data_IF_138273084426
#
_entry.id   IF_138273084426
#
_cell.length_a   1.000
_cell.length_b   1.000
_cell.length_c   1.000
_cell.angle_alpha   90.00
_cell.angle_beta   90.00
_cell.angle_gamma   90.00
#
_symmetry.space_group_name_H-M   'P 1'
#
loop_
_entity.id
_entity.type
_entity.pdbx_description
1 polymer ?
#
# COMPACT_ATOMS: atom_id res chain seq x y z
N UNK A 1 -4.01 -0.73 -18.54
CA UNK A 1 -2.93 -1.81 -17.71
C UNK A 1 -4.51 -1.47 -16.09
N UNK A 2 -4.15 -2.85 -16.04
CA UNK A 2 -5.42 -3.77 -15.35
C UNK A 2 -4.79 -4.03 -13.93
N UNK A 3 -5.62 -3.20 -12.85
CA UNK A 3 -5.46 -2.91 -11.57
C UNK A 3 -6.27 -4.25 -10.82
N UNK A 4 -5.60 -4.34 -9.99
CA UNK A 4 -6.27 -5.25 -8.86
C UNK A 4 -6.21 -5.02 -7.55
N UNK A 5 -7.15 -4.54 -6.59
CA UNK A 5 -7.45 -4.33 -5.22
C UNK A 5 -7.43 -5.35 -4.22
N UNK A 6 -6.49 -5.62 -3.38
CA UNK A 6 -6.55 -6.24 -2.37
C UNK A 6 -6.98 -5.23 -0.61
N UNK A 7 -7.80 -5.55 -0.51
CA UNK A 7 -8.63 -4.87 0.76
C UNK A 7 -9.32 -3.72 0.49
N UNK A 8 -10.62 -3.48 0.87
CA UNK A 8 -11.85 -2.73 0.58
C UNK A 8 -11.70 -1.30 1.66
N UNK A 9 -11.06 -1.42 2.26
CA UNK A 9 -10.85 -0.83 3.98
C UNK A 9 -10.54 0.70 3.45
N UNK A 10 -10.50 1.70 4.43
CA UNK A 10 -9.95 3.52 3.75
C UNK A 10 -9.13 3.30 3.08
N UNK A 11 -7.57 2.66 3.20
CA UNK A 11 -6.98 2.36 1.80
C UNK A 11 -7.34 2.55 0.65
N UNK A 12 -7.68 1.35 0.59
CA UNK A 12 -8.24 0.52 -0.90
C UNK A 12 -9.28 1.55 -1.00
N UNK A 13 -9.86 2.27 -0.73
CA UNK A 13 -10.75 3.42 -1.41
C UNK A 13 -9.96 4.32 -1.96
N UNK A 14 -9.22 4.80 -0.97
CA UNK A 14 -8.29 5.98 -1.29
C UNK A 14 -7.58 5.63 -2.97
N UNK A 15 -6.94 4.62 -2.66
CA UNK A 15 -5.70 3.87 -3.67
C UNK A 15 -6.93 3.76 -4.72
N UNK A 16 -8.46 2.93 -4.95
CA UNK A 16 -9.16 2.97 -5.89
C UNK A 16 -8.76 4.20 -6.42
N UNK A 17 -9.50 5.15 -5.84
CA UNK A 17 -9.54 6.94 -6.58
C UNK A 17 -8.52 7.38 -6.87
N UNK A 18 -7.58 7.25 -6.77
CA UNK A 18 -6.26 7.93 -7.02
C UNK A 18 -6.18 6.75 -8.72
N UNK A 19 -6.09 5.77 -8.45
CA UNK A 19 -6.15 4.77 -9.40
C UNK A 19 -7.20 5.16 -10.73
N UNK A 20 -8.34 5.43 -10.47
CA UNK A 20 -9.63 6.31 -11.38
C UNK A 20 -8.83 7.37 -12.60
N UNK A 21 -8.03 8.35 -11.30
CA UNK A 21 -7.52 9.27 -12.19
C UNK A 21 -5.99 9.14 -12.83
N UNK A 22 -5.36 8.27 -12.92
CA UNK A 22 -4.71 7.40 -13.92
C UNK A 22 -5.29 7.21 -15.46
N UNK A 23 -5.95 7.34 -15.79
CA UNK A 23 -6.78 6.18 -16.97
C UNK A 23 -6.62 5.20 -16.31
N UNK A 24 -5.93 4.23 -15.66
CA UNK A 24 -5.79 2.35 -15.20
C UNK A 24 -6.87 1.74 -15.18
N UNK A 25 -7.53 1.22 -15.35
CA UNK A 25 -8.86 -0.37 -15.38
C UNK A 25 -8.79 -1.34 -13.83
N UNK A 26 -9.28 -0.80 -13.21
CA UNK A 26 -9.12 -1.06 -11.72
C UNK A 26 -10.53 -2.14 -12.23
N UNK A 27 -10.21 -3.63 -12.79
CA UNK A 27 -10.69 -4.85 -12.77
C UNK A 27 -11.24 -5.58 -11.48
N UNK A 28 -10.35 -5.86 -11.01
CA UNK A 28 -11.08 -6.98 -9.56
C UNK A 28 -10.95 -6.13 -8.17
N UNK A 29 -11.80 -6.65 -7.10
CA UNK A 29 -11.54 -6.80 -6.01
C UNK A 29 -11.33 -7.28 -4.83
N UNK A 30 -10.58 -7.60 -4.31
CA UNK A 30 -10.53 -8.81 -3.28
C UNK A 30 -10.34 -7.95 -1.51
N UNK A 31 -11.69 -8.86 -0.97
CA UNK A 31 -11.20 -8.33 0.38
C UNK A 31 -12.40 -9.64 1.71
N UNK A 32 -11.93 -9.60 2.52
CA UNK A 32 -12.76 -10.14 3.71
C UNK A 32 -13.75 -9.61 4.06
N UNK A 33 -14.11 -7.86 4.07
CA UNK A 33 -15.56 -7.98 4.31
C UNK A 33 -16.06 -7.85 2.90
N UNK A 34 -17.33 -8.50 2.57
CA UNK A 34 -17.57 -8.67 1.38
C UNK A 34 -18.57 -7.38 0.76
N UNK A 35 -19.06 -6.59 1.78
CA UNK A 35 -20.09 -5.38 1.63
C UNK A 35 -19.24 -4.33 1.20
N UNK A 36 -18.14 -4.27 1.82
CA UNK A 36 -16.67 -2.91 1.15
C UNK A 36 -16.36 -3.63 0.01
N UNK A 37 -15.90 -4.31 -0.09
CA UNK A 37 -15.48 -5.16 -1.69
C UNK A 37 -16.62 -4.77 -2.75
N UNK A 38 -18.01 -4.93 -2.51
CA UNK A 38 -19.34 -4.67 -3.20
C UNK A 38 -19.62 -3.15 -3.79
N UNK A 39 -19.24 -2.77 -2.68
CA UNK A 39 -19.31 -0.97 -3.04
C UNK A 39 -18.16 -0.61 -3.71
N UNK A 40 -16.90 -0.82 -3.57
CA UNK A 40 -15.76 -0.48 -4.17
C UNK A 40 -15.92 -0.84 -5.57
N UNK A 41 -16.27 -1.87 -5.70
CA UNK A 41 -15.89 -2.44 -7.15
C UNK A 41 -17.43 -1.82 -7.62
N UNK A 42 -18.49 -1.85 -7.24
CA UNK A 42 -19.62 -0.75 -7.98
C UNK A 42 -19.08 0.59 -8.40
N UNK A 43 -18.20 1.22 -7.52
CA UNK A 43 -18.08 2.51 -7.64
C UNK A 43 -17.01 2.57 -8.98
N UNK A 44 -16.43 1.81 -9.03
CA UNK A 44 -15.03 1.71 -10.00
C UNK A 44 -15.35 0.36 -11.22
N UNK A 45 -16.83 0.29 -11.18
CA UNK A 45 -16.65 -0.36 -12.72
C UNK A 45 -16.06 -1.90 -12.55
N UNK A 46 -15.75 -2.13 -11.16
CA UNK A 46 -14.88 -3.75 -10.94
C UNK A 46 -15.36 -4.51 -10.72
N UNK A 47 -14.73 -5.77 -10.94
CA UNK A 47 -15.74 -6.98 -10.44
C UNK A 47 -15.29 -7.23 -8.52
N UNK A 48 -15.63 -8.32 -8.12
CA UNK A 48 -15.32 -8.71 -6.74
C UNK A 48 -14.75 -9.72 -7.20
N UNK A 49 -13.78 -10.83 -7.07
CA UNK A 49 -13.68 -11.62 -7.11
C UNK A 49 -13.14 -12.44 -5.97
N UNK A 50 -13.44 -14.41 -5.69
CA UNK A 50 -13.75 -14.79 -4.71
C UNK A 50 -12.03 -14.62 -4.05
N UNK A 51 -11.23 -14.70 -4.55
CA UNK A 51 -9.69 -15.16 -3.78
C UNK A 51 -8.60 -14.15 -4.32
N UNK A 52 -7.88 -14.08 -3.96
CA UNK A 52 -6.12 -13.70 -3.94
C UNK A 52 -5.93 -14.40 -5.55
N UNK A 53 -6.49 -15.43 -5.97
CA UNK A 53 -5.48 -16.08 -7.16
C UNK A 53 -5.85 -16.22 -8.38
N UNK A 54 -7.50 -15.66 -8.09
CA UNK A 54 -8.28 -15.10 -9.52
C UNK A 54 -8.11 -13.69 -9.78
N UNK A 55 -7.42 -12.90 -8.88
CA UNK A 55 -6.89 -11.49 -9.16
C UNK A 55 -6.09 -11.80 -9.05
N UNK A 56 -5.30 -12.86 -9.35
CA UNK A 56 -4.04 -12.83 -10.11
C UNK A 56 -3.95 -12.87 -11.56
N UNK A 57 -4.80 -13.96 -11.66
CA UNK A 57 -4.92 -14.45 -13.62
C UNK A 57 -5.44 -13.51 -13.86
N UNK A 58 -5.69 -12.42 -13.68
CA UNK A 58 -6.96 -11.04 -14.63
C UNK A 58 -5.79 -9.91 -14.64
N UNK A 59 -5.26 -9.42 -13.49
CA UNK A 59 -4.18 -8.57 -13.11
C UNK A 59 -2.82 -7.79 -13.71
N UNK A 60 -2.47 -7.03 -14.25
CA UNK A 60 -1.51 -6.79 -14.07
C UNK A 60 -0.21 -5.96 -13.48
N UNK A 61 -0.88 -5.02 -12.15
CA UNK A 61 -0.54 -4.65 -10.91
C UNK A 61 -1.28 -5.23 -9.79
N UNK A 62 -0.68 -5.46 -8.77
CA UNK A 62 -1.74 -5.92 -7.58
C UNK A 62 -1.28 -4.80 -6.61
N UNK A 63 -2.48 -4.14 -6.04
CA UNK A 63 -2.22 -2.80 -4.91
C UNK A 63 -2.98 -3.35 -3.23
N UNK A 64 -1.51 -3.58 -2.93
CA UNK A 64 -2.03 -4.23 -1.59
C UNK A 64 -2.32 -3.26 -0.35
N UNK A 65 -3.71 -3.17 -0.30
CA UNK A 65 -4.13 -2.30 0.55
C UNK A 65 -4.73 -3.52 2.05
N UNK A 66 -3.71 -4.25 2.41
CA UNK A 66 -4.28 -5.17 3.52
C UNK A 66 -3.47 -4.92 4.73
N UNK A 67 -3.56 -5.78 5.87
CA UNK A 67 -2.69 -5.17 7.03
C UNK A 67 -1.07 -5.58 6.79
N UNK A 68 -0.16 -5.01 7.54
CA UNK A 68 1.04 -5.17 7.46
C UNK A 68 1.21 -6.51 7.68
N UNK A 69 1.53 -8.01 8.54
CA UNK A 69 1.11 -9.14 8.50
C UNK A 69 1.03 -10.27 6.85
N UNK A 70 0.47 -9.09 5.92
CA UNK A 70 -0.06 -10.43 4.87
C UNK A 70 0.49 -9.63 3.78
N UNK A 71 1.40 -7.97 3.84
CA UNK A 71 2.29 -8.10 2.57
C UNK A 71 3.41 -8.68 1.92
N UNK A 72 4.06 -9.35 2.74
CA UNK A 72 4.71 -9.84 2.49
C UNK A 72 4.73 -10.78 1.90
N UNK A 73 4.01 -12.53 2.23
CA UNK A 73 3.65 -13.47 1.84
C UNK A 73 2.55 -13.07 0.28
N UNK A 74 1.64 -12.22 0.22
CA UNK A 74 1.10 -11.51 -0.80
C UNK A 74 1.73 -11.05 -2.28
N UNK A 75 2.72 -10.51 -1.54
CA UNK A 75 3.78 -9.58 -2.27
C UNK A 75 4.61 -10.50 -3.33
N UNK A 76 5.26 -11.83 -2.46
CA UNK A 76 5.77 -13.04 -2.86
C UNK A 76 5.14 -13.91 -3.92
N UNK A 77 3.63 -13.98 -3.90
CA UNK A 77 2.66 -14.65 -4.61
C UNK A 77 2.51 -13.58 -5.82
N UNK A 78 2.24 -12.74 -5.70
CA UNK A 78 1.93 -11.54 -6.79
C UNK A 78 3.10 -11.80 -7.68
N UNK A 79 4.52 -11.60 -7.17
CA UNK A 79 6.04 -11.19 -8.32
C UNK A 79 5.73 -12.98 -8.96
N UNK A 80 5.82 -14.00 -7.95
CA UNK A 80 5.94 -15.62 -8.86
C UNK A 80 4.45 -16.01 -9.50
N UNK A 81 3.88 -14.71 -9.69
CA UNK A 81 2.88 -14.93 -10.17
C UNK A 81 2.82 -13.66 -12.07
N UNK A 82 4.31 -13.09 -11.81
CA UNK A 82 4.25 -11.91 -12.99
C UNK A 82 3.56 -10.74 -12.83
N UNK A 83 3.42 -10.47 -11.40
CA UNK A 83 2.29 -9.24 -11.42
C UNK A 83 3.15 -8.10 -10.85
N UNK A 84 3.22 -6.95 -11.27
CA UNK A 84 4.13 -5.79 -10.35
C UNK A 84 3.06 -5.56 -9.43
N UNK A 85 3.40 -4.91 -8.05
CA UNK A 85 2.90 -5.07 -6.86
C UNK A 85 2.91 -3.49 -6.61
N UNK A 86 2.09 -2.87 -5.85
CA UNK A 86 2.08 -1.52 -5.13
C UNK A 86 1.36 -2.10 -3.86
N UNK A 87 2.35 -1.58 -2.82
CA UNK A 87 2.23 -2.20 -1.40
C UNK A 87 2.36 -1.31 -0.49
N UNK A 88 1.19 -0.92 0.53
CA UNK A 88 0.96 0.02 1.42
C UNK A 88 2.13 -0.24 2.62
N UNK A 89 2.35 1.17 3.08
CA UNK A 89 3.19 1.39 4.14
C UNK A 89 2.55 0.46 5.21
N UNK A 90 3.39 0.36 6.24
CA UNK A 90 5.23 -0.12 6.14
C UNK A 90 5.35 -1.59 5.50
N UNK A 91 5.93 -1.25 4.99
CA UNK A 91 6.24 -2.77 3.90
C UNK A 91 6.97 -4.09 4.48
N UNK A 92 6.94 -3.91 5.44
CA UNK A 92 6.84 -5.62 6.39
C UNK A 92 7.27 -5.06 7.66
N UNK A 93 7.03 -5.96 8.29
CA UNK A 93 7.15 -6.32 9.88
C UNK A 93 8.56 -6.58 10.42
N UNK A 94 9.11 -6.92 9.71
CA UNK A 94 10.73 -7.18 9.42
C UNK A 94 11.52 -6.90 8.72
N UNK A 95 12.97 -6.66 8.58
CA UNK A 95 13.83 -6.49 7.18
C UNK A 95 14.27 -7.71 6.30
N UNK A 96 14.20 -8.70 7.19
CA UNK A 96 14.37 -9.78 6.61
C UNK A 96 13.08 -10.09 5.66
N UNK A 97 11.63 -9.90 5.77
CA UNK A 97 10.34 -10.01 5.12
C UNK A 97 10.38 -9.44 3.87
N UNK A 98 11.02 -7.87 4.45
CA UNK A 98 10.94 -6.48 3.18
C UNK A 98 12.00 -7.13 1.99
N UNK A 99 13.05 -7.75 2.55
CA UNK A 99 14.39 -8.62 1.56
C UNK A 99 13.84 -9.62 0.78
N UNK A 100 13.13 -10.10 1.75
CA UNK A 100 12.26 -11.48 0.40
C UNK A 100 11.09 -10.70 -0.64
N UNK A 101 10.64 -9.73 -0.08
CA UNK A 101 9.64 -8.95 -1.12
C UNK A 101 10.61 -8.14 -2.24
N UNK A 102 11.80 -7.39 -1.92
CA UNK A 102 12.24 -7.20 -2.68
C UNK A 102 12.84 -8.30 -4.21
N UNK A 103 13.76 -9.74 -3.55
CA UNK A 103 14.51 -10.43 -4.12
C UNK A 103 13.21 -11.35 -4.87
N UNK A 104 12.06 -11.92 -4.21
CA UNK A 104 10.86 -12.33 -5.41
C UNK A 104 10.48 -11.49 -6.20
N UNK A 105 10.40 -9.74 -6.59
CA UNK A 105 10.03 -9.13 -7.15
C UNK A 105 11.59 -9.15 -8.32
N UNK A 106 12.65 -9.11 -7.88
CA UNK A 106 13.56 -8.96 -8.91
C UNK A 106 14.11 -9.93 -9.76
N UNK A 107 13.41 -11.23 -9.35
CA UNK A 107 13.99 -12.39 -9.44
C UNK A 107 12.66 -12.92 -10.74
N UNK A 108 11.47 -12.22 -10.45
CA UNK A 108 10.40 -12.68 -11.02
C UNK A 108 10.35 -10.87 -12.45
N UNK A 109 11.08 -10.35 -12.54
CA UNK A 109 11.65 -9.09 -13.18
C UNK A 109 9.94 -8.23 -13.20
N UNK A 110 9.64 -8.56 -11.74
CA UNK A 110 8.46 -7.44 -11.53
C UNK A 110 8.92 -5.97 -10.75
N UNK A 111 8.07 -5.00 -10.80
CA UNK A 111 8.23 -3.75 -9.90
C UNK A 111 7.56 -4.20 -8.49
N UNK A 112 8.34 -3.81 -7.37
CA UNK A 112 7.70 -3.34 -6.11
C UNK A 112 7.57 -1.97 -6.16
N UNK A 113 6.56 -1.37 -5.84
CA UNK A 113 6.30 0.51 -5.08
C UNK A 113 5.62 0.18 -3.66
N UNK A 114 6.50 0.46 -2.79
CA UNK A 114 6.10 1.00 -1.77
C UNK A 114 4.77 2.52 -1.50
N UNK A 115 3.81 2.36 -1.03
CA UNK A 115 3.27 3.87 -0.60
C UNK A 115 3.40 4.54 0.20
N UNK A 116 4.94 5.25 -0.04
CA UNK A 116 5.46 6.39 1.61
C UNK A 116 4.80 7.50 0.82
N UNK A 117 3.56 7.82 0.86
CA UNK A 117 2.53 8.51 0.00
C UNK A 117 3.40 10.07 0.32
N UNK A 118 3.72 10.29 2.01
CA UNK A 118 4.59 11.54 2.17
C UNK A 118 5.46 12.22 1.43
N UNK A 119 5.98 11.32 0.80
CA UNK A 119 7.22 11.71 0.11
C UNK A 119 6.70 12.60 -1.15
N UNK A 120 5.54 12.28 -1.45
CA UNK A 120 4.85 13.57 -2.59
C UNK A 120 4.13 14.04 -1.58
N UNK A 121 3.61 14.61 -0.52
CA UNK A 121 2.93 15.67 -0.48
C UNK A 121 3.65 17.26 -0.89
N UNK A 122 3.06 17.96 -1.18
CA UNK A 122 4.10 19.49 -1.74
C UNK A 122 4.50 20.14 -0.27
N UNK A 123 4.34 19.79 0.98
CA UNK A 123 4.86 20.27 2.35
C UNK A 123 6.38 20.01 1.91
N UNK A 124 6.10 18.40 2.16
CA UNK A 124 7.41 17.44 2.47
C UNK A 124 8.67 17.55 1.27
N UNK A 125 7.84 17.67 -0.24
CA UNK A 125 8.61 17.85 -1.10
C UNK A 125 9.19 19.70 -1.25
N UNK A 126 8.38 20.21 -1.12
CA UNK A 126 9.02 21.65 -0.96
C UNK A 126 10.09 22.06 0.26
N UNK A 127 9.64 21.07 1.54
CA UNK A 127 10.98 20.69 2.37
C UNK A 127 12.27 20.27 1.74
N UNK A 128 11.91 18.71 1.02
CA UNK A 128 13.42 18.41 0.50
C UNK A 128 13.92 18.92 -0.31
N UNK A 129 13.35 20.24 -1.03
CA UNK A 129 13.75 20.78 -2.14
C UNK A 129 14.93 21.96 -1.73
N UNK A 130 14.10 22.35 -0.42
CA UNK A 130 14.76 23.85 0.15
C UNK A 130 15.92 22.95 0.51
N UNK A 131 16.29 21.81 1.04
CA UNK A 131 17.46 21.06 2.04
C UNK A 131 18.12 21.23 0.58
N UNK A 132 17.68 20.47 -0.30
CA UNK A 132 18.38 19.79 -1.37
C UNK A 132 19.22 21.08 -2.56
N UNK A 133 18.34 22.40 -1.93
CA UNK A 133 19.04 23.22 -2.45
C UNK A 133 19.76 23.84 -2.08
N UNK A 134 20.64 23.70 -0.79
CA UNK A 134 21.25 24.46 0.20
C UNK A 134 20.65 25.46 0.61
N UNK A 135 19.11 25.93 1.14
CA UNK A 135 18.81 26.97 1.09
C UNK A 135 18.43 27.54 2.62
N UNK A 136 18.84 25.97 3.52
CA UNK A 136 18.57 26.33 4.42
C UNK A 136 20.14 25.88 5.41
N UNK A 137 21.12 26.15 4.45
CA UNK A 137 22.60 25.54 4.87
C UNK A 137 22.68 24.50 4.90
N UNK A 138 23.45 24.29 5.97
CA UNK A 138 24.25 22.51 6.70
C UNK A 138 22.88 22.58 7.93
N UNK A 139 22.30 21.37 7.31
CA UNK A 139 21.30 20.94 8.26
C UNK A 139 21.61 19.78 9.61
N UNK A 140 21.78 21.03 10.92
CA UNK A 140 21.96 20.70 12.24
C UNK A 140 21.15 19.73 13.32
N UNK A 141 20.01 19.59 12.65
CA UNK A 141 18.61 19.38 13.50
C UNK A 141 17.08 19.81 12.80
N UNK A 142 16.54 18.41 12.46
CA UNK A 142 15.44 18.14 12.19
C UNK A 142 14.29 18.05 13.09
N UNK A 143 12.89 18.82 12.98
CA UNK A 143 11.88 18.42 13.92
C UNK A 143 10.97 18.16 13.01
N UNK A 144 10.14 16.86 13.10
CA UNK A 144 8.73 16.23 12.00
C UNK A 144 7.99 16.40 13.37
N UNK A 145 7.07 17.09 13.76
CA UNK A 145 5.40 16.37 14.39
C UNK A 145 4.05 16.34 13.84
N UNK A 146 3.74 15.24 13.55
CA UNK A 146 2.49 14.84 13.02
C UNK A 146 1.32 14.59 14.09
N UNK A 147 0.32 14.83 13.96
CA UNK A 147 -0.20 14.66 15.05
C UNK A 147 -2.06 14.35 14.31
N UNK A 148 -2.60 12.93 14.44
CA UNK A 148 -3.49 12.29 14.03
C UNK A 148 -4.25 11.57 15.09
N UNK A 149 -5.24 11.32 14.87
CA UNK A 149 -6.72 10.78 15.67
C UNK A 149 -6.64 8.93 15.57
N UNK A 150 -6.71 8.69 16.96
CA UNK A 150 -6.33 7.23 16.55
C UNK A 150 -7.71 6.31 15.55
N UNK A 151 -6.98 5.32 14.88
CA UNK A 151 -7.90 4.48 13.69
C UNK A 151 -9.23 4.31 14.16
N UNK A 152 -10.49 4.49 13.61
CA UNK A 152 -11.77 4.14 14.65
C UNK A 152 -12.39 2.69 13.74
N UNK A 153 -12.81 2.19 14.00
CA UNK A 153 -14.25 1.19 13.50
C UNK A 153 -13.48 -0.14 13.52
N UNK A 154 -13.63 -0.98 12.15
CA UNK A 154 -13.16 -2.57 12.24
C UNK A 154 -11.36 -2.33 12.20
N UNK A 155 -11.13 -1.58 11.20
CA UNK A 155 -9.07 -0.84 11.41
C UNK A 155 -8.60 -0.95 12.92
N UNK A 156 -9.66 -0.53 13.48
CA UNK A 156 -9.08 -0.41 14.90
C UNK A 156 -8.35 -1.58 15.53
N UNK A 157 -8.85 -2.84 15.54
CA UNK A 157 -8.48 -4.11 15.59
C UNK A 157 -7.30 -5.01 15.45
N UNK A 158 -6.60 -4.58 13.99
CA UNK A 158 -5.06 -5.31 13.68
C UNK A 158 -4.41 -4.24 13.97
N UNK A 159 -4.70 -3.09 14.10
CA UNK A 159 -4.14 -1.60 13.98
C UNK A 159 -3.65 -1.72 15.47
N UNK A 160 -4.49 -1.52 16.52
CA UNK A 160 -3.72 -2.09 18.11
C UNK A 160 -3.00 -3.43 18.31
N UNK A 161 -2.68 -4.15 17.64
CA UNK A 161 -1.78 -5.51 17.35
C UNK A 161 -0.62 -5.32 16.91
N UNK A 162 0.27 -5.45 17.91
CA UNK A 162 1.84 -5.44 17.52
C UNK A 162 2.06 -6.46 16.26
N UNK A 163 1.32 -7.72 16.68
CA UNK A 163 2.03 -8.54 15.76
C UNK A 163 1.78 -8.64 14.78
N UNK A 164 0.55 -7.74 14.06
CA UNK A 164 -0.02 -7.53 12.86
C UNK A 164 0.29 -5.96 12.49
N UNK A 165 0.67 -5.05 12.94
CA UNK A 165 0.89 -3.89 12.90
C UNK A 165 2.39 -3.36 12.51
N UNK A 166 3.38 -3.91 13.88
CA UNK A 166 4.46 -3.46 14.04
C UNK A 166 4.42 -2.49 15.21
N UNK A 167 3.30 -1.99 15.52
CA UNK A 167 2.96 -1.25 16.16
C UNK A 167 3.40 0.17 15.83
N UNK A 168 2.97 1.22 16.82
CA UNK A 168 2.62 3.00 16.12
C UNK A 168 3.97 3.28 16.04
N UNK A 169 5.31 2.92 15.85
CA UNK A 169 6.46 3.25 15.50
C UNK A 169 7.12 2.44 14.33
N UNK A 170 6.65 1.66 14.02
CA UNK A 170 6.30 1.32 12.82
C UNK A 170 5.33 1.57 11.72
N UNK A 171 4.58 1.94 12.41
CA UNK A 171 3.38 2.10 10.96
C UNK A 171 3.47 3.70 11.27
N UNK A 172 3.67 5.03 11.90
CA UNK A 172 3.71 6.25 12.04
C UNK A 172 5.41 6.94 11.72
N UNK A 173 5.91 6.40 11.98
CA UNK A 173 7.60 6.91 12.08
C UNK A 173 7.79 6.16 10.69
#
# INVERSE_FOLDING_TARGET
MRIGIVGAGSMGQAHAAGWSETGADIVGVVSTDRSSAEALARTHGARVLPDFSALLAEVDVVDLCVPTDLHRDMTVQAARAGKHVVCEKPMALSIEDGRSMIEACEESGVRLFVAHVLRFFPQYRAAADAVNAGRVGDLGVMRLKRVSYPPQGTERSWFADESRSGGMIFDLM
#
